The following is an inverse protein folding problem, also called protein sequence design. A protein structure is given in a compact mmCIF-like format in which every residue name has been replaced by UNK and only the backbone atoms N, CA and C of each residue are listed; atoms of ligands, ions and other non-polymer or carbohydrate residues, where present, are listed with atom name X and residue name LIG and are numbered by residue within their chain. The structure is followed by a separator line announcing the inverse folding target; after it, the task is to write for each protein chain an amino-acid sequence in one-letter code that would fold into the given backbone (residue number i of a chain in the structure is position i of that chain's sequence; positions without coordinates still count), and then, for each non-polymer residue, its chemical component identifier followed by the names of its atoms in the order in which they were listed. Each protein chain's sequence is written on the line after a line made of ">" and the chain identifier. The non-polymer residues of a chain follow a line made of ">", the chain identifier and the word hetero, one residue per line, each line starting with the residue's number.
data_IF_335826133482
#
_entry.id   IF_335826133482
#
_cell.length_a   1.000
_cell.length_b   1.000
_cell.length_c   1.000
_cell.angle_alpha   90.00
_cell.angle_beta   90.00
_cell.angle_gamma   90.00
#
_symmetry.space_group_name_H-M   'P 1'
#
loop_
_entity.id
_entity.type
_entity.pdbx_description
1 polymer ?
#
# COMPACT_ATOMS: atom_id res chain seq x y z
N UNK A 1 -7.55 -8.50 -24.52
CA UNK A 1 -7.50 -9.92 -23.24
C UNK A 1 -6.46 -9.76 -22.54
N UNK A 2 -6.61 -9.01 -21.57
CA UNK A 2 -5.20 -9.20 -20.86
C UNK A 2 -5.55 -10.01 -19.70
N UNK A 3 -4.58 -11.28 -19.53
CA UNK A 3 -5.19 -12.26 -18.10
C UNK A 3 -4.47 -11.47 -17.09
N UNK A 4 -5.44 -11.18 -16.08
CA UNK A 4 -5.13 -10.69 -15.08
C UNK A 4 -4.70 -11.90 -14.27
N UNK A 5 -3.72 -12.65 -14.22
CA UNK A 5 -2.96 -13.25 -13.10
C UNK A 5 -3.21 -12.48 -12.08
N UNK A 6 -4.12 -13.03 -11.17
CA UNK A 6 -3.90 -12.99 -9.46
C UNK A 6 -2.93 -13.01 -8.81
N UNK A 7 -2.34 -12.40 -8.78
CA UNK A 7 -0.79 -12.03 -8.43
C UNK A 7 -1.52 -11.92 -6.92
N UNK A 8 -1.32 -12.62 -5.75
CA UNK A 8 -1.57 -12.45 -4.43
C UNK A 8 -0.33 -11.54 -4.14
N UNK A 9 -0.57 -10.18 -3.65
CA UNK A 9 0.46 -9.68 -3.00
C UNK A 9 0.29 -9.82 -1.56
N UNK A 10 1.24 -10.33 -1.35
CA UNK A 10 1.33 -10.24 0.51
C UNK A 10 1.88 -9.11 1.51
N UNK A 11 0.95 -8.34 1.76
CA UNK A 11 1.23 -6.99 2.33
C UNK A 11 2.18 -7.10 3.86
N UNK A 12 2.00 -7.87 4.58
CA UNK A 12 3.21 -8.56 5.56
C UNK A 12 4.81 -8.66 4.87
N UNK A 13 4.87 -8.34 3.65
CA UNK A 13 6.13 -8.50 2.78
C UNK A 13 6.77 -7.25 2.44
N UNK A 14 5.40 -6.52 2.40
CA UNK A 14 5.60 -4.85 2.06
C UNK A 14 6.11 -4.00 2.96
N UNK A 15 7.16 -3.04 2.99
CA UNK A 15 7.35 -2.07 3.75
C UNK A 15 7.21 -0.56 3.76
N UNK A 16 7.25 0.32 3.62
CA UNK A 16 7.57 1.57 3.76
C UNK A 16 9.02 2.01 3.26
N UNK A 17 9.67 2.42 2.45
CA UNK A 17 11.21 2.98 1.81
C UNK A 17 11.59 3.73 2.25
N UNK A 18 12.67 3.76 3.51
CA UNK A 18 13.06 4.55 4.09
C UNK A 18 14.23 5.43 3.51
N UNK A 19 14.40 5.30 2.46
CA UNK A 19 15.07 6.34 1.16
C UNK A 19 14.15 6.82 0.34
N UNK A 20 13.08 6.77 0.64
CA UNK A 20 11.96 7.06 0.00
C UNK A 20 11.73 8.93 0.54
N UNK A 21 12.56 9.84 -0.41
CA UNK A 21 12.61 11.38 -0.76
C UNK A 21 11.37 11.77 -0.79
N UNK A 22 10.47 12.48 0.39
CA UNK A 22 9.13 13.28 -0.14
C UNK A 22 9.15 14.35 -1.18
N UNK A 23 10.60 15.24 -1.27
CA UNK A 23 11.01 15.98 -2.08
C UNK A 23 10.41 15.99 -3.75
N UNK A 24 10.46 14.65 -3.56
CA UNK A 24 10.07 14.68 -5.65
C UNK A 24 9.16 13.73 -5.66
N UNK A 25 7.79 14.50 -6.46
CA UNK A 25 6.32 13.99 -7.01
C UNK A 25 5.62 13.71 -6.24
N UNK A 26 4.94 14.92 -6.00
CA UNK A 26 3.27 14.83 -5.73
C UNK A 26 2.86 14.45 -4.44
N UNK A 27 1.69 15.93 -3.81
CA UNK A 27 1.37 15.45 -2.29
C UNK A 27 0.34 13.89 -2.48
N UNK A 28 0.29 13.27 -1.31
CA UNK A 28 -0.81 11.89 -1.17
C UNK A 28 -2.08 12.58 -0.96
N UNK A 29 -3.00 11.67 -1.99
CA UNK A 29 -3.86 11.71 -1.32
C UNK A 29 -4.75 11.61 0.13
N UNK A 30 -5.75 11.27 0.40
CA UNK A 30 -5.98 11.47 1.84
C UNK A 30 -5.93 9.95 2.42
N UNK A 31 -6.30 9.30 1.20
CA UNK A 31 -6.51 7.42 1.00
C UNK A 31 -4.90 6.94 1.17
N UNK A 32 -4.15 7.23 0.45
CA UNK A 32 -2.43 7.21 0.22
C UNK A 32 -2.05 7.80 2.07
N UNK A 33 -1.92 8.47 2.21
CA UNK A 33 -1.85 8.95 3.83
C UNK A 33 -2.23 7.76 4.83
N UNK A 34 -3.84 7.63 4.91
CA UNK A 34 -4.29 6.45 5.69
C UNK A 34 -3.75 5.27 5.24
N UNK A 35 -3.39 4.57 4.61
CA UNK A 35 -2.85 3.55 3.87
C UNK A 35 -1.12 3.19 4.54
N UNK A 36 -0.72 4.27 4.48
CA UNK A 36 0.81 4.37 4.87
C UNK A 36 0.97 4.42 6.36
N UNK A 37 0.25 5.37 6.74
CA UNK A 37 -0.05 5.48 8.68
C UNK A 37 -0.68 3.82 8.96
N UNK A 38 -1.43 3.42 8.52
CA UNK A 38 -1.89 2.03 8.81
C UNK A 38 -0.40 0.98 8.26
N UNK A 39 0.45 0.99 7.42
CA UNK A 39 1.69 0.48 7.28
C UNK A 39 2.58 0.60 8.28
N UNK A 40 2.66 1.59 9.07
CA UNK A 40 3.60 2.01 10.04
C UNK A 40 3.10 1.67 11.40
N UNK A 41 2.16 1.73 11.52
CA UNK A 41 1.29 0.75 12.73
C UNK A 41 1.15 -0.58 12.94
N UNK A 42 1.37 -1.45 11.90
CA UNK A 42 1.03 -3.06 11.73
C UNK A 42 2.00 -3.11 11.49
N UNK A 43 2.91 -3.35 11.56
CA UNK A 43 4.30 -4.35 10.95
C UNK A 43 4.53 -5.61 10.70
N UNK A 44 3.50 -6.38 11.31
CA UNK A 44 3.14 -7.59 11.13
C UNK A 44 1.86 -8.07 10.70
N UNK A 45 1.72 -9.39 10.18
CA UNK A 45 0.37 -9.94 10.01
C UNK A 45 -0.71 -8.95 9.41
N UNK A 46 -0.32 -8.13 8.24
CA UNK A 46 -1.10 -7.25 7.60
C UNK A 46 -2.22 -8.21 6.21
N UNK A 47 -3.12 -8.30 6.45
CA UNK A 47 -4.60 -8.29 5.19
C UNK A 47 -5.36 -7.50 4.42
N UNK A 48 -5.36 -7.56 3.05
CA UNK A 48 -6.32 -6.79 2.52
C UNK A 48 -7.42 -6.32 3.44
N UNK A 49 -8.12 -7.34 3.88
CA UNK A 49 -9.38 -7.19 4.79
C UNK A 49 -9.04 -6.24 6.29
N UNK A 50 -8.14 -6.47 6.63
CA UNK A 50 -7.60 -5.54 8.11
C UNK A 50 -7.49 -3.94 7.83
N UNK A 51 -6.89 -4.24 6.46
CA UNK A 51 -6.57 -2.79 6.04
C UNK A 51 -7.69 -2.22 5.51
N UNK A 52 -8.45 -2.81 4.47
CA UNK A 52 -10.03 -1.89 4.08
C UNK A 52 -11.09 -1.58 5.19
N UNK A 53 -11.01 -2.48 6.26
CA UNK A 53 -11.54 -2.22 7.52
C UNK A 53 -10.91 -0.66 8.38
N UNK A 54 -9.81 -1.15 8.63
CA UNK A 54 -9.21 0.13 9.28
C UNK A 54 -9.25 1.55 8.49
N UNK A 55 -8.90 1.67 7.37
CA UNK A 55 -9.13 3.05 6.10
C UNK A 55 -10.09 3.28 5.67
N UNK A 56 -10.99 1.75 6.04
CA UNK A 56 -12.85 2.47 5.43
C UNK A 56 -12.65 2.63 4.03
N UNK A 57 -11.87 1.68 3.42
CA UNK A 57 -12.22 1.51 1.76
C UNK A 57 -12.37 -0.08 1.38
N UNK A 58 -12.67 0.44 0.22
CA UNK A 58 -12.85 -1.65 -0.33
C UNK A 58 -11.46 -2.37 -0.20
N UNK A 59 -11.57 -3.59 -0.21
CA UNK A 59 -10.27 -4.46 -0.64
C UNK A 59 -10.07 -4.25 -1.53
N UNK A 60 -10.27 -3.95 -2.82
CA UNK A 60 -10.17 -3.33 -4.35
C UNK A 60 -9.36 -1.97 -4.22
N UNK A 61 -10.30 -0.91 -3.51
CA UNK A 61 -9.33 0.31 -3.19
C UNK A 61 -7.93 -0.35 -2.54
N UNK A 62 -8.12 -0.86 -1.46
CA UNK A 62 -6.61 -1.27 -0.60
C UNK A 62 -5.44 -1.70 -1.81
N UNK A 63 -6.00 -2.56 -2.90
CA UNK A 63 -4.96 -2.95 -3.74
C UNK A 63 -4.76 -2.21 -4.48
N UNK A 64 -5.20 -0.84 -5.00
CA UNK A 64 -5.06 0.13 -5.76
C UNK A 64 -4.04 0.74 -5.49
N UNK A 65 -4.23 1.29 -4.27
CA UNK A 65 -3.58 2.05 -3.50
C UNK A 65 -2.39 1.71 -2.80
N UNK A 66 -1.97 0.11 -2.43
CA UNK A 66 -1.12 -0.56 -2.40
C UNK A 66 0.12 -1.02 -3.54
N UNK A 67 -0.57 -0.58 -5.21
CA UNK A 67 0.00 -0.66 -6.50
C UNK A 67 0.71 0.51 -6.75
N UNK A 68 0.04 1.68 -6.46
CA UNK A 68 0.04 2.98 -6.71
C UNK A 68 1.11 3.49 -5.67
N UNK A 69 1.26 3.03 -4.36
CA UNK A 69 2.22 3.29 -3.73
C UNK A 69 3.32 2.84 -3.70
N UNK A 70 3.53 1.45 -4.26
CA UNK A 70 4.84 0.48 -4.77
C UNK A 70 5.34 1.01 -6.38
N UNK A 71 4.26 1.72 -7.51
CA UNK A 71 5.15 2.21 -8.16
C UNK A 71 5.86 3.77 -8.19
N UNK A 72 5.17 4.39 -7.51
CA UNK A 72 5.82 5.86 -6.74
C UNK A 72 7.45 5.35 -5.66
N UNK A 73 7.72 3.61 -5.32
CA UNK A 73 8.77 3.70 -4.80
C UNK A 73 8.79 3.70 -2.74
N UNK A 74 7.80 4.38 -2.44
CA UNK A 74 7.09 4.75 -1.72
C UNK A 74 6.94 3.31 -0.59
N UNK A 75 6.35 2.26 -1.13
CA UNK A 75 6.45 0.87 -0.17
C UNK A 75 7.28 0.10 -1.35
N UNK A 76 7.91 -0.75 -0.54
CA UNK A 76 9.00 -1.68 -1.15
C UNK A 76 8.76 -3.12 -0.71
N UNK A 77 9.35 -4.19 -1.00
CA UNK A 77 9.36 -5.67 -0.56
C UNK A 77 10.94 -5.65 0.25
N UNK A 78 10.44 -6.10 1.82
CA UNK A 78 11.13 -5.91 2.88
C UNK A 78 12.44 -7.66 2.05
#
# INVERSE_FOLDING_TARGET
>A
MTNHYNINLPLDTLEVDPEYSPQSHRGFSRKELFVLGWFVSHPKERTYESLARECQITTQEGYEVIIDLLQLGVLRRR
#
